data_IF_509806439387
#
_entry.id   IF_509806439387
#
_cell.length_a   1.000
_cell.length_b   1.000
_cell.length_c   1.000
_cell.angle_alpha   90.00
_cell.angle_beta   90.00
_cell.angle_gamma   90.00
#
_symmetry.space_group_name_H-M   'P 1'
#
loop_
_entity.id
_entity.type
_entity.pdbx_description
1 polymer ?
#
# COMPACT_ATOMS: atom_id res chain seq x y z
N UNK A 1 -31.82 39.17 37.21
CA UNK A 1 -30.72 39.17 36.96
C UNK A 1 -30.26 37.90 35.81
N UNK A 2 -31.01 37.80 34.85
CA UNK A 2 -30.88 36.59 34.48
C UNK A 2 -30.07 36.37 32.84
N UNK A 3 -30.36 37.67 32.44
CA UNK A 3 -29.51 37.42 30.83
C UNK A 3 -27.88 37.48 30.59
N UNK A 4 -27.51 37.90 31.84
CA UNK A 4 -26.08 38.20 32.27
C UNK A 4 -25.01 36.73 32.23
N UNK A 5 -25.87 35.53 32.71
CA UNK A 5 -25.57 34.42 33.13
C UNK A 5 -25.90 33.16 31.96
N UNK A 6 -26.70 33.57 30.98
CA UNK A 6 -27.29 32.98 29.79
C UNK A 6 -25.70 32.70 28.89
N UNK A 7 -25.27 33.97 28.42
CA UNK A 7 -24.29 33.87 27.56
C UNK A 7 -22.91 32.86 28.29
N UNK A 8 -22.53 32.85 29.18
CA UNK A 8 -21.26 32.28 30.22
C UNK A 8 -22.28 30.70 30.10
N UNK A 9 -23.22 30.61 30.29
CA UNK A 9 -23.54 29.00 29.91
C UNK A 9 -23.75 28.30 28.76
N UNK A 10 -23.98 29.11 27.91
CA UNK A 10 -23.84 28.85 26.78
C UNK A 10 -22.83 28.28 26.06
N UNK A 11 -21.89 29.71 26.58
CA UNK A 11 -20.23 29.52 26.30
C UNK A 11 -19.70 28.17 27.18
N UNK A 12 -19.74 27.92 27.86
CA UNK A 12 -19.73 26.79 28.80
C UNK A 12 -19.98 25.17 28.20
N UNK A 13 -21.20 25.84 27.61
CA UNK A 13 -21.63 24.33 27.23
C UNK A 13 -21.12 24.11 25.44
N UNK A 14 -20.93 24.84 24.91
CA UNK A 14 -20.48 25.35 24.03
C UNK A 14 -18.62 24.85 23.99
N UNK A 15 -18.38 24.72 24.97
CA UNK A 15 -17.16 24.62 24.95
C UNK A 15 -16.69 22.65 25.32
N UNK A 16 -17.64 22.54 26.26
CA UNK A 16 -17.54 21.20 26.37
C UNK A 16 -18.11 20.63 25.81
N UNK A 17 -18.76 20.62 24.79
CA UNK A 17 -19.25 20.39 23.33
C UNK A 17 -18.29 19.94 22.64
N UNK A 18 -17.34 21.13 22.49
CA UNK A 18 -16.28 21.30 21.20
C UNK A 18 -15.13 20.21 21.82
N UNK A 19 -14.90 20.34 23.12
CA UNK A 19 -13.68 19.55 23.36
C UNK A 19 -14.40 18.23 23.49
N UNK A 20 -15.43 17.39 23.46
CA UNK A 20 -16.36 16.27 23.27
C UNK A 20 -15.94 15.67 21.74
N UNK A 21 -16.13 16.93 21.17
CA UNK A 21 -15.96 17.01 19.16
C UNK A 21 -14.37 16.66 19.29
N UNK A 22 -13.47 17.16 19.77
CA UNK A 22 -11.78 17.04 19.79
C UNK A 22 -11.50 15.91 19.90
N UNK A 23 -12.03 15.24 21.19
CA UNK A 23 -12.40 14.16 21.66
C UNK A 23 -12.49 12.79 21.13
N UNK A 24 -13.43 13.21 20.06
CA UNK A 24 -13.06 12.15 18.80
C UNK A 24 -11.81 11.83 18.07
N UNK A 25 -10.82 11.62 19.01
CA UNK A 25 -9.74 10.97 18.13
C UNK A 25 -10.01 9.83 17.20
N UNK A 26 -9.30 10.43 16.21
CA UNK A 26 -8.76 8.94 14.90
C UNK A 26 -8.28 8.06 15.18
N UNK A 27 -8.91 6.98 16.09
CA UNK A 27 -8.82 5.84 16.73
C UNK A 27 -8.83 5.26 15.33
N UNK A 28 -8.00 5.27 14.32
CA UNK A 28 -8.11 4.16 13.64
C UNK A 28 -8.37 2.69 14.19
N UNK A 29 -9.98 2.30 14.07
CA UNK A 29 -10.34 1.29 14.58
C UNK A 29 -10.02 -0.06 14.82
N UNK A 30 -10.55 -1.11 15.47
CA UNK A 30 -9.59 -2.12 15.02
C UNK A 30 -10.33 -3.04 13.82
N UNK A 31 -11.39 -2.71 13.26
CA UNK A 31 -11.84 -2.92 11.87
C UNK A 31 -10.81 -2.14 11.21
N UNK A 32 -10.69 -1.24 11.06
CA UNK A 32 -9.68 -0.15 9.81
C UNK A 32 -8.18 -0.93 10.28
N UNK A 33 -7.81 -1.62 11.15
CA UNK A 33 -6.71 -2.17 11.36
C UNK A 33 -6.41 -4.15 10.46
N UNK A 34 -8.20 -4.54 11.01
CA UNK A 34 -8.07 -5.39 10.24
C UNK A 34 -8.73 -5.85 8.73
N UNK A 35 -8.99 -4.56 8.05
CA UNK A 35 -9.11 -3.98 6.52
C UNK A 35 -7.28 -3.52 6.13
N UNK A 36 -6.69 -2.79 7.24
CA UNK A 36 -5.57 -2.87 6.47
C UNK A 36 -4.72 -4.00 6.15
N UNK A 37 -4.85 -5.24 7.35
CA UNK A 37 -4.36 -6.57 7.21
C UNK A 37 -4.43 -7.23 5.88
N UNK A 38 -5.84 -7.16 5.24
CA UNK A 38 -6.14 -7.31 4.16
C UNK A 38 -5.26 -7.18 3.11
N UNK A 39 -4.54 -5.65 3.03
CA UNK A 39 -3.98 -5.26 2.00
C UNK A 39 -2.49 -5.46 1.97
N UNK A 40 -2.08 -6.24 2.81
CA UNK A 40 -0.37 -6.52 3.33
C UNK A 40 -0.08 -7.38 2.73
N UNK A 41 0.53 -7.11 1.38
CA UNK A 41 1.32 -8.20 0.39
C UNK A 41 2.27 -9.27 1.63
N UNK A 42 2.22 -10.57 1.33
CA UNK A 42 3.14 -11.32 2.37
C UNK A 42 4.54 -11.82 1.50
N UNK A 43 5.66 -12.50 2.30
CA UNK A 43 7.03 -12.32 1.65
C UNK A 43 7.70 -11.45 1.50
N UNK A 44 8.70 -11.85 0.32
CA UNK A 44 9.77 -10.83 -0.26
C UNK A 44 8.86 -9.98 -1.43
N UNK A 45 8.91 -8.54 -1.60
CA UNK A 45 8.34 -7.38 -2.25
C UNK A 45 9.34 -7.14 -3.36
N UNK A 46 10.18 -7.12 -3.32
CA UNK A 46 11.26 -6.51 -4.47
C UNK A 46 12.39 -7.44 -4.77
N UNK A 47 13.19 -7.00 -5.84
CA UNK A 47 14.46 -7.82 -6.09
C UNK A 47 15.04 -6.99 -7.01
N UNK A 48 15.71 -6.10 -5.88
CA UNK A 48 16.84 -4.91 -6.52
C UNK A 48 17.93 -5.81 -7.27
N UNK A 49 18.22 -6.69 -6.52
CA UNK A 49 19.52 -7.59 -7.05
C UNK A 49 19.57 -8.00 -8.32
N UNK A 50 18.08 -8.48 -9.36
CA UNK A 50 17.73 -9.39 -10.14
C UNK A 50 18.05 -7.94 -11.64
N UNK A 51 18.28 -6.87 -11.12
CA UNK A 51 18.16 -5.83 -12.53
C UNK A 51 19.88 -6.40 -13.13
N UNK A 52 20.02 -6.41 -14.53
CA UNK A 52 20.67 -7.03 -15.38
C UNK A 52 20.91 -8.43 -15.64
N UNK A 53 20.01 -9.29 -14.80
CA UNK A 53 19.65 -10.70 -14.79
C UNK A 53 19.43 -10.92 -15.82
N UNK A 54 18.97 -12.24 -16.86
CA UNK A 54 18.33 -12.75 -17.53
C UNK A 54 16.82 -13.23 -17.14
N UNK A 55 15.93 -12.85 -17.86
CA UNK A 55 14.56 -12.55 -17.47
C UNK A 55 14.40 -14.05 -17.04
N UNK A 56 14.09 -14.88 -17.86
CA UNK A 56 13.83 -16.52 -17.26
C UNK A 56 14.56 -16.75 -16.06
N UNK A 57 15.56 -15.92 -15.76
CA UNK A 57 16.46 -16.94 -14.35
C UNK A 57 15.85 -16.14 -13.73
N UNK A 58 15.23 -14.61 -13.57
CA UNK A 58 15.09 -13.86 -12.82
C UNK A 58 13.25 -14.48 -12.02
N UNK A 59 12.85 -14.46 -13.47
CA UNK A 59 11.46 -15.07 -12.98
C UNK A 59 11.28 -16.31 -12.09
N UNK A 60 12.25 -17.45 -12.30
CA UNK A 60 12.84 -18.77 -11.55
C UNK A 60 12.81 -18.43 -10.10
N UNK A 61 13.70 -16.96 -9.89
CA UNK A 61 14.65 -16.71 -8.42
C UNK A 61 13.20 -15.84 -7.48
N UNK A 62 12.21 -15.20 -8.71
CA UNK A 62 11.14 -14.79 -7.39
C UNK A 62 9.83 -15.77 -7.34
N UNK A 63 9.61 -16.80 -8.02
CA UNK A 63 8.86 -17.49 -7.84
C UNK A 63 9.13 -18.64 -6.83
N UNK A 64 10.31 -19.03 -6.81
CA UNK A 64 11.24 -19.68 -5.39
C UNK A 64 11.50 -18.87 -4.09
N UNK A 65 11.53 -17.64 -4.43
CA UNK A 65 11.40 -16.59 -3.07
C UNK A 65 10.03 -16.31 -2.48
N UNK A 66 9.34 -15.97 -3.43
CA UNK A 66 8.04 -15.62 -3.05
C UNK A 66 6.90 -16.64 -3.59
N UNK A 67 6.76 -17.47 -2.83
CA UNK A 67 5.66 -19.30 -3.46
C UNK A 67 4.21 -18.18 -3.49
N UNK A 68 3.92 -17.11 -3.09
CA UNK A 68 2.65 -16.40 -3.14
C UNK A 68 2.36 -15.34 -4.73
N UNK A 69 3.16 -15.16 -5.28
CA UNK A 69 3.54 -14.73 -6.80
C UNK A 69 3.17 -15.93 -7.42
N UNK A 70 1.81 -15.87 -8.44
CA UNK A 70 1.28 -17.04 -9.06
C UNK A 70 1.52 -15.98 -10.75
N UNK A 71 1.98 -15.10 -10.54
CA UNK A 71 1.97 -14.49 -12.06
C UNK A 71 3.37 -13.44 -12.05
N UNK A 72 4.05 -14.16 -12.93
CA UNK A 72 5.53 -13.13 -13.19
C UNK A 72 5.18 -13.14 -14.72
N UNK A 73 5.16 -11.79 -15.05
CA UNK A 73 4.86 -11.24 -17.01
C UNK A 73 6.47 -10.65 -17.31
N UNK A 74 6.60 -10.97 -18.25
CA UNK A 74 8.15 -11.32 -18.86
C UNK A 74 7.35 -9.81 -20.04
N UNK A 75 7.80 -8.49 -19.76
CA UNK A 75 7.35 -7.58 -20.75
C UNK A 75 8.51 -6.77 -21.33
N UNK A 76 8.71 -6.43 -22.71
CA UNK A 76 9.75 -5.25 -23.27
C UNK A 76 9.28 -4.35 -22.75
N UNK A 77 10.24 -3.64 -21.86
CA UNK A 77 10.85 -2.14 -21.93
C UNK A 77 9.84 -1.58 -21.85
N UNK A 78 9.43 -0.27 -21.27
CA UNK A 78 8.68 1.10 -21.75
C UNK A 78 7.09 -0.01 -22.51
N UNK A 79 6.36 -1.40 -22.51
CA UNK A 79 5.14 -2.09 -22.75
C UNK A 79 4.23 -1.33 -21.84
N UNK A 80 3.07 -0.62 -22.34
CA UNK A 80 2.11 -0.42 -21.55
C UNK A 80 1.21 -1.50 -20.68
N UNK A 81 1.26 -1.08 -19.50
CA UNK A 81 0.64 -1.94 -18.26
C UNK A 81 -0.71 -1.57 -17.23
N UNK A 82 -1.41 -1.63 -16.73
CA UNK A 82 -2.19 -1.76 -16.05
C UNK A 82 -1.78 -1.07 -14.84
N UNK A 83 -2.61 -0.06 -13.85
CA UNK A 83 -2.43 0.62 -13.11
C UNK A 83 -2.71 -0.05 -11.31
N UNK A 84 -3.61 -1.24 -11.58
CA UNK A 84 -4.10 -1.82 -10.98
C UNK A 84 -2.55 -2.87 -10.14
N UNK A 85 -3.34 -2.88 -8.53
CA UNK A 85 -2.45 -3.32 -7.10
C UNK A 85 -2.81 -4.76 -7.54
N UNK A 86 -1.85 -5.80 -7.18
CA UNK A 86 -2.25 -7.39 -7.04
C UNK A 86 -0.75 -8.11 -6.16
N UNK A 87 -0.90 -8.55 -4.94
CA UNK A 87 0.24 -9.02 -4.58
C UNK A 87 0.93 -10.27 -5.38
N UNK A 88 0.55 -11.33 -6.18
CA UNK A 88 0.69 -12.08 -6.53
C UNK A 88 1.15 -12.26 -8.03
N UNK A 89 1.21 -10.65 -8.65
CA UNK A 89 1.81 -10.32 -9.56
C UNK A 89 3.38 -9.29 -9.21
N UNK A 90 4.51 -10.13 -10.02
CA UNK A 90 5.05 -9.12 -10.34
C UNK A 90 5.45 -9.44 -12.06
N UNK A 91 6.49 -7.76 -12.29
CA UNK A 91 6.31 -7.30 -13.90
C UNK A 91 7.95 -7.40 -14.26
N UNK A 92 8.17 -7.95 -15.21
CA UNK A 92 9.89 -8.29 -15.61
C UNK A 92 9.90 -7.30 -17.00
N UNK A 93 10.80 -6.13 -16.64
CA UNK A 93 10.63 -5.57 -17.83
C UNK A 93 11.91 -5.75 -18.88
N UNK A 94 11.86 -6.67 -20.00
CA UNK A 94 13.24 -6.92 -20.79
C UNK A 94 14.03 -5.61 -21.68
N UNK A 95 15.29 -5.81 -21.84
CA UNK A 95 15.88 -5.44 -22.84
C UNK A 95 15.71 -6.16 -24.09
N UNK A 96 16.08 -5.78 -25.07
CA UNK A 96 16.39 -6.14 -26.30
C UNK A 96 17.17 -7.71 -25.97
N UNK A 97 18.28 -7.31 -25.29
CA UNK A 97 19.05 -8.47 -24.82
C UNK A 97 18.76 -9.68 -23.77
N UNK A 98 17.23 -9.28 -23.15
CA UNK A 98 16.70 -10.60 -22.00
C UNK A 98 16.86 -10.56 -21.00
N UNK A 99 17.51 -9.20 -20.95
CA UNK A 99 17.73 -8.99 -19.51
C UNK A 99 16.81 -7.83 -18.83
N UNK A 100 16.79 -8.14 -17.43
CA UNK A 100 15.82 -7.24 -16.36
C UNK A 100 16.92 -5.71 -16.83
N UNK A 101 15.60 -4.76 -16.96
CA UNK A 101 16.26 -3.16 -16.49
C UNK A 101 15.30 -2.51 -15.48
N UNK A 102 14.21 -2.96 -15.53
CA UNK A 102 13.33 -2.11 -13.98
C UNK A 102 13.30 -3.14 -12.68
N UNK A 103 13.77 -2.43 -11.55
CA UNK A 103 14.01 -3.41 -10.08
C UNK A 103 12.26 -4.21 -10.07
N UNK A 104 12.26 -5.44 -10.18
CA UNK A 104 11.10 -6.65 -9.92
C UNK A 104 10.36 -6.13 -8.79
N UNK A 105 9.02 -5.23 -8.95
CA UNK A 105 8.29 -5.37 -7.51
C UNK A 105 7.02 -5.57 -7.66
N UNK A 106 6.20 -6.39 -6.37
CA UNK A 106 5.35 -6.88 -6.46
C UNK A 106 3.89 -5.76 -6.63
N UNK A 107 3.54 -5.80 -7.47
CA UNK A 107 2.05 -4.43 -8.14
C UNK A 107 1.31 -5.52 -8.87
#
# INVERSE_FOLDING_TARGET
MESKFSHIIVFFLLATSLETLMARKESVGPEVIELLKEFQCNGKLSWPELIGEPTKLAKEIIEKENSLITNVQILLNGSPVTKDFSCNRVRLFDNILGDVVEMPVVR
#
